data_IF_846470359450
#
_entry.id   IF_846470359450
#
_cell.length_a   1.000
_cell.length_b   1.000
_cell.length_c   1.000
_cell.angle_alpha   90.00
_cell.angle_beta   90.00
_cell.angle_gamma   90.00
#
_symmetry.space_group_name_H-M   'P 1'
#
loop_
_entity.id
_entity.type
_entity.pdbx_description
1 polymer ?
#
# COMPACT_ATOMS: atom_id res chain seq x y z
N UNK A 1 -13.27 3.84 -7.28
CA UNK A 1 -12.06 3.69 -7.09
C UNK A 1 -12.08 2.66 -6.51
N UNK A 2 -10.74 1.70 -7.10
CA UNK A 2 -10.52 0.08 -7.02
C UNK A 2 -9.70 0.26 -5.93
N UNK A 3 -9.39 -0.58 -5.24
CA UNK A 3 -8.22 -0.79 -4.06
C UNK A 3 -7.46 -2.22 -4.58
N UNK A 4 -6.45 -2.09 -5.11
CA UNK A 4 -5.71 -3.66 -5.16
C UNK A 4 -4.51 -3.90 -3.89
N UNK A 5 -4.58 -4.81 -3.10
CA UNK A 5 -4.17 -5.37 -2.57
C UNK A 5 -2.31 -5.95 -3.20
N UNK A 6 -1.29 -5.61 -3.17
CA UNK A 6 0.40 -5.36 -3.91
C UNK A 6 0.75 -6.34 -3.14
N UNK A 7 0.91 -6.47 -1.60
CA UNK A 7 1.41 -7.27 -1.17
C UNK A 7 1.12 -7.01 0.32
N UNK A 8 0.91 -8.22 1.03
CA UNK A 8 0.69 -8.26 2.85
C UNK A 8 1.44 -9.07 3.83
N UNK A 9 1.98 -8.69 4.75
CA UNK A 9 2.72 -9.72 5.40
C UNK A 9 2.76 -9.10 7.13
N UNK A 10 2.45 -10.04 7.63
CA UNK A 10 2.71 -9.43 8.98
C UNK A 10 1.77 -8.65 9.69
N UNK A 11 0.39 -8.96 8.80
CA UNK A 11 -0.80 -7.58 9.48
C UNK A 11 -0.75 -6.13 8.37
N UNK A 12 0.52 -6.38 7.78
CA UNK A 12 0.99 -5.10 6.94
C UNK A 12 0.04 -5.17 5.37
N UNK A 13 -0.45 -4.12 5.08
CA UNK A 13 -0.97 -4.27 3.27
C UNK A 13 -0.51 -3.05 2.76
N UNK A 14 0.24 -3.82 1.81
CA UNK A 14 0.47 -2.01 0.83
C UNK A 14 -0.33 -2.42 -0.79
N UNK A 15 -1.34 -1.18 -0.72
CA UNK A 15 -1.91 -1.37 -1.83
C UNK A 15 -2.13 -0.13 -2.72
N UNK A 16 -2.43 -0.47 -3.99
CA UNK A 16 -2.59 0.81 -4.99
C UNK A 16 -4.19 1.31 -5.19
N UNK A 17 -4.31 2.25 -4.84
CA UNK A 17 -5.46 2.71 -5.15
C UNK A 17 -5.96 3.33 -6.92
N UNK A 18 -6.88 2.91 -7.47
CA UNK A 18 -6.78 2.77 -8.96
C UNK A 18 -7.77 2.98 -9.35
N UNK A 19 -8.27 4.18 -10.32
CA UNK A 19 -9.55 4.54 -11.44
C UNK A 19 -9.83 3.09 -12.20
N UNK A 20 -11.20 3.35 -12.70
CA UNK A 20 -11.75 2.40 -13.02
C UNK A 20 -11.26 1.73 -14.55
N UNK A 21 -10.53 3.04 -14.92
CA UNK A 21 -9.74 2.22 -16.23
C UNK A 21 -8.38 1.59 -16.00
N UNK A 22 -7.88 1.75 -14.17
CA UNK A 22 -6.91 0.77 -14.35
C UNK A 22 -5.59 1.94 -13.67
N UNK A 23 -5.49 2.83 -14.17
CA UNK A 23 -4.34 3.76 -13.47
C UNK A 23 -4.09 4.06 -12.17
N UNK A 24 -2.95 4.11 -11.88
CA UNK A 24 -2.55 3.90 -10.19
C UNK A 24 -2.88 5.55 -9.69
N UNK A 25 -3.65 5.53 -9.00
CA UNK A 25 -3.77 7.46 -8.32
C UNK A 25 -2.45 7.76 -7.34
N UNK A 26 -2.40 6.40 -6.42
CA UNK A 26 -1.68 6.90 -5.36
C UNK A 26 -1.43 5.30 -4.95
N UNK A 27 -0.71 5.05 -3.57
CA UNK A 27 -0.29 3.67 -2.82
C UNK A 27 -0.90 4.03 -1.72
N UNK A 28 -1.14 3.58 -0.72
CA UNK A 28 -1.24 3.23 0.45
C UNK A 28 -1.00 1.92 1.09
N UNK A 29 -0.36 2.38 2.47
CA UNK A 29 0.12 1.53 4.09
C UNK A 29 -0.89 1.47 4.86
N UNK A 30 -1.97 0.12 4.71
CA UNK A 30 -2.39 -0.35 6.35
C UNK A 30 -1.54 -1.44 7.33
N UNK A 31 -1.92 -1.15 8.51
CA UNK A 31 -1.08 -2.02 9.49
C UNK A 31 -2.69 -2.39 10.23
N UNK A 32 -3.05 -4.00 10.25
CA UNK A 32 -4.41 -3.93 11.08
C UNK A 32 -5.39 -3.40 11.03
N UNK A 33 -5.38 -3.03 9.49
CA UNK A 33 -6.61 -2.14 9.24
C UNK A 33 -6.82 -0.85 9.49
N UNK A 34 -5.29 -0.04 10.00
CA UNK A 34 -5.52 1.16 10.21
C UNK A 34 -4.30 1.81 9.13
N UNK A 35 -4.87 2.73 8.32
CA UNK A 35 -4.06 3.26 7.71
C UNK A 35 -2.62 4.24 8.12
N UNK A 36 -1.51 3.98 7.61
CA UNK A 36 -0.76 4.58 7.89
C UNK A 36 0.21 5.58 7.17
N UNK A 37 0.08 5.38 5.91
CA UNK A 37 0.99 6.45 4.83
C UNK A 37 0.45 5.88 3.25
N UNK A 38 0.53 7.54 2.60
CA UNK A 38 0.13 7.33 1.45
C UNK A 38 1.25 7.83 0.53
N UNK A 39 1.76 7.75 -0.74
CA UNK A 39 2.33 8.34 -1.48
C UNK A 39 2.07 8.17 -3.21
N UNK A 40 2.68 8.96 -3.98
CA UNK A 40 2.37 8.80 -5.16
C UNK A 40 3.69 7.81 -5.70
N UNK A 41 4.82 7.92 -4.90
CA UNK A 41 5.80 6.86 -4.83
C UNK A 41 6.07 5.34 -4.40
N UNK A 42 5.53 4.27 -5.90
CA UNK A 42 5.49 3.01 -5.19
C UNK A 42 6.74 2.61 -4.50
N UNK A 43 7.83 3.19 -5.08
CA UNK A 43 9.17 2.44 -3.98
C UNK A 43 9.37 2.96 -3.22
N UNK A 44 8.73 4.35 -2.47
CA UNK A 44 9.13 4.62 -1.37
C UNK A 44 8.23 3.62 -0.61
N UNK A 45 7.45 3.49 -1.25
CA UNK A 45 6.05 3.04 -0.04
C UNK A 45 6.48 1.71 0.36
N UNK A 46 6.91 1.12 -0.64
CA UNK A 46 7.52 -0.44 -0.66
C UNK A 46 8.42 -0.81 -0.19
N UNK A 47 9.55 0.16 0.62
CA UNK A 47 10.55 0.77 1.80
C UNK A 47 9.99 0.35 2.82
N UNK A 48 8.88 1.66 3.02
CA UNK A 48 7.95 1.62 4.28
C UNK A 48 7.26 0.40 4.63
N UNK A 49 6.84 -0.33 3.83
CA UNK A 49 6.23 -1.60 3.76
C UNK A 49 7.19 -2.68 4.81
N UNK A 50 8.38 -2.75 3.73
CA UNK A 50 9.06 -3.89 4.10
C UNK A 50 9.83 -3.36 5.74
N UNK A 51 10.08 -2.46 5.87
CA UNK A 51 10.61 -2.20 7.54
C UNK A 51 9.20 -2.64 8.07
N UNK A 52 7.94 -1.98 7.97
CA UNK A 52 7.02 -2.35 9.17
C UNK A 52 6.21 -3.86 9.71
N UNK A 53 6.69 -4.47 8.21
CA UNK A 53 6.43 -6.21 8.25
C UNK A 53 7.92 -7.05 8.21
N UNK A 54 8.66 -6.69 8.76
CA UNK A 54 9.74 -6.69 9.49
C UNK A 54 9.11 -7.73 10.75
N UNK A 55 10.08 -8.92 10.98
CA UNK A 55 9.61 -10.09 12.05
C UNK A 55 10.78 -9.22 12.98
#
# INVERSE_FOLDING_TARGET
MKKALLARKNGVEFVAIRTPQGETLRYEIYWDGQFISSSHNGAYLREIFEDLAQD
#
